data_IF_594418481203
#
_entry.id   IF_594418481203
#
_cell.length_a   1.000
_cell.length_b   1.000
_cell.length_c   1.000
_cell.angle_alpha   90.00
_cell.angle_beta   90.00
_cell.angle_gamma   90.00
#
_symmetry.space_group_name_H-M   'P 1'
#
loop_
_entity.id
_entity.type
_entity.pdbx_description
1 polymer ?
#
# COMPACT_ATOMS: atom_id res chain seq x y z
N UNK A 1 37.25 15.85 -42.21
CA UNK A 1 36.05 15.61 -43.68
C UNK A 1 36.02 14.20 -43.57
N UNK A 2 34.84 13.38 -42.83
CA UNK A 2 34.96 11.93 -43.06
C UNK A 2 33.11 11.44 -42.71
N UNK A 3 32.70 11.28 -43.74
CA UNK A 3 31.19 11.46 -44.01
C UNK A 3 30.94 9.62 -42.91
N UNK A 4 29.79 9.33 -42.00
CA UNK A 4 29.50 8.78 -41.47
C UNK A 4 27.84 8.35 -41.91
N UNK A 5 27.69 8.05 -42.50
CA UNK A 5 26.24 7.03 -43.33
C UNK A 5 25.59 6.33 -42.37
N UNK A 6 24.45 7.16 -41.94
CA UNK A 6 23.43 6.24 -41.41
C UNK A 6 23.07 5.52 -41.82
N UNK A 7 22.75 4.04 -41.63
CA UNK A 7 21.62 2.78 -42.57
C UNK A 7 20.83 2.74 -41.61
N UNK A 8 19.33 2.98 -42.14
CA UNK A 8 18.12 2.65 -41.80
C UNK A 8 17.96 1.25 -41.95
N UNK A 9 17.51 0.41 -40.99
CA UNK A 9 16.72 -1.02 -40.92
C UNK A 9 15.50 -0.82 -40.93
N UNK A 10 14.87 -0.79 -41.74
CA UNK A 10 13.35 -1.40 -42.04
C UNK A 10 13.33 -3.16 -41.59
N UNK A 11 12.59 -3.29 -40.04
CA UNK A 11 11.81 -4.52 -39.99
C UNK A 11 10.59 -4.70 -40.58
N UNK A 12 10.06 -5.72 -41.72
CA UNK A 12 8.68 -5.90 -41.90
C UNK A 12 8.36 -6.85 -41.07
N UNK A 13 7.03 -6.67 -40.28
CA UNK A 13 6.66 -7.55 -40.00
C UNK A 13 5.39 -8.50 -40.03
N UNK A 14 5.62 -9.65 -41.04
CA UNK A 14 4.19 -10.41 -41.45
C UNK A 14 3.16 -10.87 -40.32
N UNK A 15 1.91 -10.73 -41.27
CA UNK A 15 0.52 -10.97 -40.60
C UNK A 15 0.55 -12.54 -40.76
N UNK A 16 0.55 -13.57 -39.89
CA UNK A 16 -0.34 -14.43 -40.21
C UNK A 16 -1.82 -14.70 -38.94
N UNK A 17 -2.78 -14.90 -40.12
CA UNK A 17 -4.48 -14.71 -39.57
C UNK A 17 -4.33 -16.28 -39.01
N UNK A 18 -4.65 -16.60 -37.88
CA UNK A 18 -4.94 -18.04 -37.60
C UNK A 18 -6.82 -17.73 -37.29
N UNK A 19 -6.89 -19.14 -37.91
CA UNK A 19 -8.67 -18.84 -38.09
C UNK A 19 -9.46 -19.56 -36.62
N UNK A 20 -10.12 -18.88 -35.99
CA UNK A 20 -10.97 -19.62 -34.88
C UNK A 20 -12.30 -20.68 -35.30
N UNK A 21 -11.80 -22.20 -34.48
CA UNK A 21 -12.85 -23.33 -35.04
C UNK A 21 -13.89 -22.89 -33.61
N UNK A 22 -15.35 -22.69 -34.20
CA UNK A 22 -16.16 -22.79 -33.22
C UNK A 22 -17.26 -24.23 -32.69
N UNK A 23 -16.68 -24.27 -31.72
CA UNK A 23 -17.01 -25.84 -30.74
C UNK A 23 -18.50 -25.63 -29.94
N UNK A 24 -19.30 -26.28 -30.70
CA UNK A 24 -20.79 -26.26 -30.15
C UNK A 24 -20.71 -27.07 -29.20
N UNK A 25 -21.86 -26.21 -28.17
CA UNK A 25 -21.90 -26.89 -26.56
C UNK A 25 -22.94 -27.44 -26.26
N UNK A 26 -23.26 -28.57 -26.05
CA UNK A 26 -24.75 -29.15 -25.89
C UNK A 26 -25.76 -28.33 -24.64
N UNK A 27 -26.72 -28.27 -24.68
CA UNK A 27 -28.19 -27.84 -23.38
C UNK A 27 -27.85 -28.89 -22.20
N UNK A 28 -28.14 -28.74 -21.38
CA UNK A 28 -28.17 -29.39 -20.01
C UNK A 28 -28.33 -28.06 -18.61
N UNK A 29 -29.61 -28.67 -18.18
CA UNK A 29 -30.06 -27.93 -17.05
C UNK A 29 -29.48 -28.31 -15.64
N UNK A 30 -30.55 -26.99 -14.88
CA UNK A 30 -30.48 -27.16 -13.55
C UNK A 30 -29.74 -26.07 -12.36
N UNK A 31 -30.88 -25.79 -11.96
CA UNK A 31 -30.55 -24.26 -10.95
C UNK A 31 -29.89 -24.85 -9.63
N UNK A 32 -29.35 -23.57 -9.02
CA UNK A 32 -28.83 -23.49 -7.91
C UNK A 32 -28.16 -22.16 -7.85
N UNK A 33 -28.90 -21.99 -6.43
CA UNK A 33 -29.03 -20.30 -6.23
C UNK A 33 -27.85 -20.08 -6.29
N UNK A 34 -26.97 -19.55 -7.09
CA UNK A 34 -25.44 -18.59 -6.60
C UNK A 34 -25.83 -16.84 -6.06
N UNK A 35 -24.74 -17.05 -5.05
CA UNK A 35 -24.42 -15.90 -4.39
C UNK A 35 -23.43 -14.93 -5.33
N UNK A 36 -23.42 -13.55 -4.97
CA UNK A 36 -22.86 -12.92 -5.85
C UNK A 36 -21.42 -13.13 -6.34
N UNK A 37 -20.87 -13.61 -7.93
CA UNK A 37 -20.08 -14.17 -7.97
C UNK A 37 -19.02 -12.47 -7.79
N UNK A 38 -17.82 -12.55 -7.29
CA UNK A 38 -17.10 -11.63 -7.14
C UNK A 38 -16.77 -11.28 -8.98
N UNK A 39 -17.08 -10.10 -8.62
CA UNK A 39 -17.00 -9.35 -10.50
C UNK A 39 -15.36 -8.72 -10.04
N UNK A 40 -14.66 -9.71 -10.93
CA UNK A 40 -13.20 -8.79 -11.40
C UNK A 40 -13.37 -7.10 -10.99
N UNK A 41 -12.35 -7.28 -10.46
CA UNK A 41 -11.96 -5.54 -10.00
C UNK A 41 -11.72 -5.03 -11.76
N UNK A 42 -12.24 -3.70 -12.01
CA UNK A 42 -11.79 -3.18 -12.68
C UNK A 42 -10.64 -2.99 -13.48
N UNK A 43 -10.33 -3.47 -14.79
CA UNK A 43 -8.96 -3.32 -15.40
C UNK A 43 -8.66 -1.89 -15.65
N UNK A 44 -8.63 -0.97 -15.14
CA UNK A 44 -7.94 0.18 -14.67
C UNK A 44 -6.42 0.89 -14.13
N UNK A 45 -5.68 0.95 -14.91
CA UNK A 45 -4.20 1.30 -14.33
C UNK A 45 -4.54 2.58 -13.17
N UNK A 46 -4.20 2.91 -12.38
CA UNK A 46 -4.68 4.06 -11.29
C UNK A 46 -3.73 5.02 -11.66
N UNK A 47 -4.35 5.69 -12.73
CA UNK A 47 -3.49 7.18 -13.14
C UNK A 47 -4.23 8.34 -12.49
N UNK A 48 -4.83 8.43 -11.73
CA UNK A 48 -5.87 9.41 -11.21
C UNK A 48 -6.11 8.89 -9.38
N UNK A 49 -5.70 9.80 -8.95
CA UNK A 49 -6.67 9.47 -7.32
C UNK A 49 -8.38 9.91 -7.51
N UNK A 50 -8.40 8.46 -6.51
CA UNK A 50 -9.95 8.46 -6.42
C UNK A 50 -9.85 9.83 -5.49
N UNK A 51 -11.31 10.79 -5.50
CA UNK A 51 -11.50 11.86 -4.55
C UNK A 51 -11.19 11.78 -3.04
N UNK A 52 -10.72 12.76 -2.44
CA UNK A 52 -10.43 12.55 -0.76
C UNK A 52 -11.80 13.19 -0.63
N UNK A 53 -12.38 12.50 0.37
CA UNK A 53 -13.50 12.70 1.22
C UNK A 53 -13.38 14.40 1.74
N UNK A 54 -14.70 14.94 2.03
CA UNK A 54 -14.33 16.36 2.69
C UNK A 54 -14.23 16.28 4.19
N UNK A 55 -13.40 17.47 4.80
CA UNK A 55 -13.58 17.36 6.66
C UNK A 55 -14.77 16.90 7.16
N UNK A 56 -14.30 16.18 7.90
CA UNK A 56 -15.39 15.54 8.85
C UNK A 56 -16.34 14.95 8.40
N UNK A 57 -16.58 14.34 6.77
CA UNK A 57 -16.91 12.60 7.34
C UNK A 57 -16.58 11.77 7.76
N UNK A 58 -17.65 11.05 8.15
CA UNK A 58 -17.80 10.25 9.26
C UNK A 58 -18.09 8.49 8.73
N UNK A 59 -19.07 8.96 7.62
CA UNK A 59 -20.02 7.56 7.05
C UNK A 59 -19.26 6.44 6.62
N UNK A 60 -17.74 6.75 6.01
CA UNK A 60 -17.13 5.97 5.74
C UNK A 60 -16.26 4.74 7.09
N UNK A 61 -16.34 5.42 7.91
CA UNK A 61 -15.61 4.46 9.31
C UNK A 61 -16.90 4.35 10.22
N UNK A 62 -17.77 4.60 9.95
CA UNK A 62 -19.07 4.30 10.85
C UNK A 62 -19.79 2.92 10.48
N UNK A 63 -19.83 2.49 11.76
CA UNK A 63 -20.61 0.93 12.05
C UNK A 63 -21.93 1.16 11.63
N UNK A 64 -22.02 0.49 10.10
CA UNK A 64 -23.34 -0.24 9.61
C UNK A 64 -23.71 -0.86 9.26
N UNK A 65 -25.24 -0.54 9.91
CA UNK A 65 -26.00 -2.16 10.05
C UNK A 65 -26.29 -2.94 8.59
N UNK A 66 -25.57 -4.19 8.52
CA UNK A 66 -25.73 -4.81 7.85
C UNK A 66 -24.38 -5.37 6.47
N UNK A 67 -23.51 -4.61 7.00
CA UNK A 67 -22.11 -4.49 6.75
C UNK A 67 -21.79 -5.88 7.39
N UNK A 68 -21.04 -7.14 7.13
CA UNK A 68 -20.26 -8.00 7.43
C UNK A 68 -18.67 -7.40 8.10
N UNK A 69 -18.91 -8.10 9.45
CA UNK A 69 -17.46 -6.83 10.18
C UNK A 69 -16.45 -8.28 9.98
N UNK A 70 -15.43 -7.94 9.82
CA UNK A 70 -13.84 -8.58 9.93
C UNK A 70 -13.58 -8.76 11.31
N UNK A 71 -12.56 -9.70 11.54
CA UNK A 71 -12.45 -9.95 13.06
C UNK A 71 -10.37 -9.44 13.00
N UNK A 72 -10.28 -8.66 14.59
CA UNK A 72 -9.36 -7.90 14.98
C UNK A 72 -8.28 -8.57 16.34
N UNK A 73 -7.51 -9.54 15.55
CA UNK A 73 -7.09 -9.98 17.11
C UNK A 73 -5.52 -9.09 17.17
N UNK A 74 -5.11 -9.76 18.42
CA UNK A 74 -4.21 -9.36 18.78
C UNK A 74 -2.98 -10.37 19.12
N UNK A 75 -1.86 -10.17 18.72
CA UNK A 75 -1.05 -11.11 18.47
C UNK A 75 0.32 -10.74 19.23
N UNK A 76 1.66 -11.40 20.16
CA UNK A 76 2.56 -11.23 20.29
C UNK A 76 3.64 -12.04 19.63
N UNK A 77 4.53 -11.59 18.80
CA UNK A 77 5.52 -11.99 18.27
C UNK A 77 6.42 -12.15 18.86
N UNK A 78 7.27 -13.65 19.42
CA UNK A 78 8.44 -12.99 19.45
C UNK A 78 10.06 -13.81 19.04
N UNK A 79 10.56 -12.85 18.79
CA UNK A 79 12.36 -13.29 17.87
C UNK A 79 13.23 -13.19 19.51
N UNK A 80 13.74 -14.74 19.28
CA UNK A 80 14.70 -14.49 20.58
C UNK A 80 14.61 -13.79 21.71
N UNK A 81 15.00 -12.73 22.32
CA UNK A 81 14.75 -12.14 23.42
C UNK A 81 13.37 -10.58 23.24
N UNK A 82 13.45 -10.49 21.91
CA UNK A 82 12.16 -9.66 21.74
C UNK A 82 11.03 -10.26 21.57
N UNK A 83 9.99 -8.88 21.48
CA UNK A 83 8.60 -9.30 21.40
C UNK A 83 7.74 -8.04 21.21
N UNK A 84 7.21 -8.26 20.11
CA UNK A 84 6.63 -7.35 19.24
C UNK A 84 4.84 -7.55 19.16
N UNK A 85 4.34 -6.50 19.74
CA UNK A 85 2.58 -6.77 19.83
C UNK A 85 2.18 -6.29 18.47
N UNK A 86 1.44 -6.89 17.60
CA UNK A 86 0.81 -6.56 16.44
C UNK A 86 -0.92 -6.91 16.63
N UNK A 87 -1.54 -5.82 16.27
CA UNK A 87 -2.77 -6.11 15.29
C UNK A 87 -3.49 -6.64 14.51
N UNK A 88 -3.91 -7.49 14.19
CA UNK A 88 -4.12 -8.37 12.50
C UNK A 88 -5.69 -8.01 12.43
N UNK A 89 -6.17 -7.20 11.66
CA UNK A 89 -7.65 -7.63 10.48
C UNK A 89 -7.38 -8.87 9.73
N UNK A 90 -8.69 -9.49 10.29
CA UNK A 90 -8.79 -10.38 8.73
C UNK A 90 -10.38 -9.98 8.05
N UNK A 91 -10.36 -10.26 6.71
CA UNK A 91 -11.86 -9.46 6.05
C UNK A 91 -13.00 -10.82 6.68
N UNK A 92 -14.29 -9.92 6.72
CA UNK A 92 -15.06 -10.62 6.91
C UNK A 92 -15.39 -12.09 5.65
N UNK A 93 -15.46 -13.28 6.42
CA UNK A 93 -15.59 -14.55 5.89
C UNK A 93 -13.90 -14.96 5.49
N UNK A 94 -12.76 -14.32 6.05
CA UNK A 94 -11.68 -14.76 5.89
C UNK A 94 -11.83 -16.32 6.48
N UNK A 95 -10.67 -16.92 5.18
CA UNK A 95 -10.55 -18.60 5.71
C UNK A 95 -8.90 -19.12 4.96
N UNK A 96 -8.80 -19.81 6.65
CA UNK A 96 -7.24 -20.47 6.03
C UNK A 96 -7.08 -21.44 5.04
N UNK A 97 -8.26 -21.75 4.60
CA UNK A 97 -8.13 -23.05 3.77
C UNK A 97 -8.54 -22.69 2.48
N UNK A 98 -9.29 -21.68 2.05
CA UNK A 98 -8.90 -21.49 0.42
C UNK A 98 -8.18 -21.42 -0.46
N UNK A 99 -8.72 -21.80 -1.95
CA UNK A 99 -7.86 -21.78 -2.59
C UNK A 99 -6.94 -19.87 -3.06
N UNK A 100 -7.88 -19.35 -3.03
CA UNK A 100 -7.73 -17.55 -2.79
C UNK A 100 -6.89 -17.38 -1.66
N UNK A 101 -5.21 -16.98 -1.84
CA UNK A 101 -4.86 -16.85 -0.34
C UNK A 101 -5.46 -14.49 -0.82
N UNK A 102 -5.06 -14.16 0.62
CA UNK A 102 -5.48 -12.35 0.39
C UNK A 102 -3.89 -11.42 0.23
N UNK A 103 -4.04 -10.68 -0.34
CA UNK A 103 -3.15 -9.78 -0.11
C UNK A 103 -2.89 -9.17 1.09
N UNK A 104 -1.95 -8.73 1.29
CA UNK A 104 -1.55 -8.05 2.66
C UNK A 104 -1.03 -5.93 2.82
N UNK A 105 -1.59 -5.64 3.61
CA UNK A 105 -1.20 -4.10 4.13
C UNK A 105 -0.33 -4.33 5.80
N UNK A 106 0.49 -3.82 5.42
CA UNK A 106 1.08 -3.52 6.74
C UNK A 106 0.98 -1.99 6.69
N UNK A 107 0.44 -1.58 8.31
CA UNK A 107 -0.19 -0.17 8.64
C UNK A 107 0.98 0.20 9.34
N UNK A 108 1.74 1.52 9.56
CA UNK A 108 2.24 1.55 10.54
C UNK A 108 1.43 2.89 11.01
N UNK A 109 1.65 3.09 12.71
CA UNK A 109 0.92 4.29 13.52
C UNK A 109 2.04 5.78 13.60
N UNK A 110 1.49 6.44 13.78
CA UNK A 110 2.36 7.56 14.01
C UNK A 110 3.46 7.86 15.33
N UNK A 111 4.07 9.05 15.47
CA UNK A 111 4.74 8.62 16.87
C UNK A 111 3.96 9.25 18.00
N UNK A 112 4.46 8.35 19.19
CA UNK A 112 4.26 8.30 20.25
C UNK A 112 2.18 7.61 20.59
N UNK A 113 1.94 6.71 19.64
CA UNK A 113 1.08 5.60 19.16
C UNK A 113 1.76 4.13 19.52
N UNK A 114 0.64 3.19 19.35
CA UNK A 114 0.98 1.77 19.33
C UNK A 114 0.44 1.11 18.28
N UNK A 115 0.38 -0.21 18.29
CA UNK A 115 -0.11 -1.14 17.24
C UNK A 115 -1.52 -1.32 18.08
N UNK A 116 -2.48 -0.27 18.42
CA UNK A 116 -3.86 -0.34 18.83
C UNK A 116 -4.24 1.07 17.81
N UNK A 117 -3.28 1.70 17.33
CA UNK A 117 -4.12 3.49 17.54
C UNK A 117 -4.81 2.91 16.08
N UNK A 118 -5.00 2.19 15.10
CA UNK A 118 -5.38 2.32 13.84
C UNK A 118 -6.59 1.52 14.26
N UNK A 119 -7.11 0.56 14.97
CA UNK A 119 -7.96 -0.05 15.19
C UNK A 119 -8.63 0.54 16.16
N UNK A 120 -8.30 1.70 17.27
CA UNK A 120 -9.06 2.60 18.22
C UNK A 120 -10.56 3.19 18.25
N UNK A 121 -11.49 3.38 18.56
CA UNK A 121 -12.11 4.13 18.33
C UNK A 121 -12.34 5.90 18.75
N UNK A 122 -11.22 5.78 19.13
CA UNK A 122 -11.24 7.51 19.87
C UNK A 122 -11.35 8.40 18.58
N UNK A 123 -12.31 9.40 19.11
CA UNK A 123 -12.48 9.87 17.79
C UNK A 123 -11.09 11.15 17.76
N UNK A 124 -10.27 11.40 18.41
CA UNK A 124 -8.89 12.22 18.52
C UNK A 124 -8.09 11.58 17.83
N UNK A 125 -7.35 10.16 18.19
CA UNK A 125 -6.67 9.79 18.09
C UNK A 125 -6.96 8.06 17.85
N UNK A 126 -7.61 7.96 16.95
CA UNK A 126 -8.26 6.15 16.97
C UNK A 126 -8.62 6.51 15.03
N UNK A 127 -8.13 5.42 14.48
CA UNK A 127 -7.98 4.91 12.72
C UNK A 127 -9.52 3.94 12.73
N UNK A 128 -9.70 3.65 13.24
CA UNK A 128 -11.06 2.44 12.86
C UNK A 128 -11.10 2.03 11.53
N UNK A 129 -9.73 2.00 11.58
CA UNK A 129 -9.08 0.97 10.14
C UNK A 129 -10.16 -0.25 9.73
N UNK A 130 -10.60 -0.98 10.94
CA UNK A 130 -11.17 -2.20 10.58
C UNK A 130 -12.74 -1.54 9.68
N UNK A 131 -13.53 -0.26 10.54
CA UNK A 131 -14.66 -0.29 9.73
C UNK A 131 -14.58 0.29 8.66
N UNK A 132 -13.05 1.10 8.41
CA UNK A 132 -13.02 1.52 6.70
C UNK A 132 -12.73 0.19 6.24
N UNK A 133 -12.49 -0.65 6.17
CA UNK A 133 -11.92 -1.44 5.45
C UNK A 133 -13.49 -2.71 5.34
N UNK A 134 -14.11 -2.78 6.42
CA UNK A 134 -15.27 -3.37 6.01
C UNK A 134 -16.62 -2.67 5.27
N UNK A 135 -16.58 -1.55 5.25
CA UNK A 135 -17.48 -0.37 4.26
C UNK A 135 -16.86 -0.64 3.30
N UNK A 136 -15.28 -0.11 3.05
CA UNK A 136 -15.06 -0.15 1.59
C UNK A 136 -15.37 -1.79 0.76
N UNK A 137 -15.29 -3.06 1.47
CA UNK A 137 -15.43 -4.10 1.28
C UNK A 137 -17.01 -4.40 0.99
N UNK A 138 -18.00 -3.58 1.55
CA UNK A 138 -19.12 -3.77 1.30
C UNK A 138 -19.61 -2.94 -0.19
N UNK A 139 -19.01 -1.99 -0.38
CA UNK A 139 -19.08 -1.02 -1.51
C UNK A 139 -18.68 -1.85 -2.85
N UNK A 140 -17.58 -2.64 -2.63
CA UNK A 140 -17.08 -3.45 -3.86
C UNK A 140 -15.70 -2.08 -4.40
N UNK A 141 -15.38 -1.69 -3.66
CA UNK A 141 -14.17 -1.05 -3.73
C UNK A 141 -12.55 -1.43 -3.40
N UNK A 142 -12.64 -2.43 -3.09
CA UNK A 142 -11.50 -3.42 -2.57
C UNK A 142 -11.66 -4.80 -2.61
N UNK A 143 -10.60 -5.51 -3.03
CA UNK A 143 -10.49 -7.13 -2.87
C UNK A 143 -10.22 -7.28 -1.16
N UNK A 144 -11.07 -8.34 -0.79
CA UNK A 144 -10.46 -8.91 0.80
C UNK A 144 -8.68 -8.81 1.06
N UNK A 145 -8.49 -8.13 2.09
CA UNK A 145 -7.46 -8.63 2.03
C UNK A 145 -6.64 -8.49 3.93
N UNK A 146 -5.88 -9.16 4.40
CA UNK A 146 -4.96 -9.03 5.45
C UNK A 146 -4.16 -8.12 6.04
N UNK A 147 -4.65 -7.16 6.59
CA UNK A 147 -4.40 -5.87 7.42
C UNK A 147 -3.36 -6.05 9.12
N UNK A 148 -2.00 -5.78 8.42
CA UNK A 148 -0.87 -6.27 9.92
C UNK A 148 -0.86 -4.68 10.32
N UNK A 149 -0.86 -4.37 11.63
CA UNK A 149 -1.13 -2.93 12.85
C UNK A 149 0.28 -3.39 13.61
N UNK A 150 1.28 -3.05 13.13
CA UNK A 150 2.46 -3.21 14.40
C UNK A 150 2.86 -2.51 14.77
N UNK A 151 3.64 -2.80 16.38
CA UNK A 151 4.04 -1.14 16.80
C UNK A 151 5.79 -0.71 16.25
N UNK A 152 5.30 -0.27 15.80
CA UNK A 152 6.65 0.75 15.09
C UNK A 152 7.47 1.71 16.10
N UNK A 153 7.24 1.51 17.45
CA UNK A 153 7.61 2.54 18.37
C UNK A 153 9.53 2.33 18.14
N UNK A 154 9.74 1.53 17.82
CA UNK A 154 11.17 0.89 18.02
C UNK A 154 11.88 1.07 16.73
N UNK A 155 10.82 2.21 15.38
CA UNK A 155 11.19 2.64 14.38
C UNK A 155 11.67 4.07 14.97
N UNK A 156 11.17 4.48 15.70
CA UNK A 156 11.55 5.84 16.00
C UNK A 156 12.94 6.79 15.61
N UNK A 157 13.74 6.03 15.26
CA UNK A 157 15.15 6.34 14.57
C UNK A 157 14.60 6.98 13.26
N UNK A 158 14.17 8.67 12.97
CA UNK A 158 13.62 9.44 12.56
C UNK A 158 14.93 10.05 11.20
N UNK A 159 15.77 9.25 11.39
CA UNK A 159 16.74 9.39 10.81
C UNK A 159 16.46 8.45 9.21
N UNK A 160 16.89 9.08 8.10
CA UNK A 160 16.95 7.00 7.19
C UNK A 160 17.94 6.45 7.77
N UNK A 161 17.66 5.89 7.81
CA UNK A 161 18.63 4.12 8.64
C UNK A 161 19.83 4.29 7.55
N UNK A 162 20.86 4.39 7.77
CA UNK A 162 21.90 3.43 6.71
C UNK A 162 21.14 2.27 6.87
N UNK A 163 21.10 1.46 5.74
CA UNK A 163 21.13 -0.11 5.39
C UNK A 163 21.70 -0.61 6.66
N UNK A 164 21.24 -0.98 7.77
CA UNK A 164 22.05 -1.30 8.99
C UNK A 164 21.86 -0.37 10.09
N UNK A 165 21.39 1.00 10.28
CA UNK A 165 21.15 1.82 11.51
C UNK A 165 19.83 1.83 11.92
N UNK A 166 19.48 1.82 11.52
CA UNK A 166 17.76 1.01 11.92
C UNK A 166 17.42 -0.15 11.35
N UNK A 167 18.46 -1.07 11.25
CA UNK A 167 18.29 -2.43 11.17
C UNK A 167 16.93 -2.88 11.75
N UNK A 168 17.21 -2.68 13.00
CA UNK A 168 16.23 -2.95 13.69
C UNK A 168 14.24 -2.34 12.91
N UNK A 169 14.30 -1.68 12.20
CA UNK A 169 12.73 -1.48 11.52
C UNK A 169 12.72 -2.40 10.28
N UNK A 170 13.67 -2.39 9.41
CA UNK A 170 13.62 -3.45 8.30
C UNK A 170 13.97 -4.49 8.79
N UNK A 171 14.67 -5.04 9.71
CA UNK A 171 14.67 -6.51 10.48
C UNK A 171 13.51 -6.68 10.89
N UNK A 172 12.66 -5.04 11.55
CA UNK A 172 11.08 -5.63 11.95
C UNK A 172 10.39 -6.53 11.04
N UNK A 173 10.41 -6.01 10.31
CA UNK A 173 9.11 -6.05 8.76
C UNK A 173 9.86 -8.03 7.90
N UNK A 174 11.42 -7.93 7.53
CA UNK A 174 11.81 -8.58 6.71
C UNK A 174 12.17 -9.95 7.25
N UNK A 175 12.49 -9.80 8.42
CA UNK A 175 12.79 -11.28 9.47
C UNK A 175 11.71 -11.33 10.56
N UNK A 176 10.91 -10.89 10.66
CA UNK A 176 9.91 -10.78 11.96
C UNK A 176 8.45 -11.06 11.32
N UNK A 177 7.62 -9.88 10.98
CA UNK A 177 6.44 -9.75 10.68
C UNK A 177 6.03 -10.43 9.28
N UNK A 178 6.66 -10.40 8.19
CA UNK A 178 6.46 -11.21 7.14
C UNK A 178 6.46 -12.47 7.05
N UNK A 179 7.65 -13.12 7.59
CA UNK A 179 7.43 -14.60 7.84
C UNK A 179 6.39 -15.15 8.88
N UNK A 180 6.05 -14.32 9.90
CA UNK A 180 4.78 -14.46 10.90
C UNK A 180 3.87 -14.62 10.07
N UNK A 181 3.47 -13.47 9.29
CA UNK A 181 2.30 -13.67 8.47
C UNK A 181 1.94 -14.94 7.27
N UNK A 182 3.17 -14.74 6.60
CA UNK A 182 3.10 -15.83 5.67
C UNK A 182 3.26 -17.74 6.01
N UNK A 183 3.65 -17.52 7.53
CA UNK A 183 3.33 -18.72 8.37
C UNK A 183 1.97 -18.76 8.87
N UNK A 184 1.57 -17.87 9.49
CA UNK A 184 -0.29 -18.13 10.48
C UNK A 184 -1.13 -17.82 9.49
N UNK A 185 -1.05 -16.92 7.97
CA UNK A 185 -2.36 -16.26 7.23
C UNK A 185 -2.66 -16.95 6.09
N UNK A 186 -3.39 -17.14 5.71
CA UNK A 186 -3.54 -17.63 4.38
C UNK A 186 -3.19 -16.44 3.62
N UNK A 187 -2.48 -16.02 3.26
CA UNK A 187 -1.82 -15.26 1.86
C UNK A 187 -0.90 -15.20 0.85
N UNK A 188 -1.22 -14.22 0.11
CA UNK A 188 -0.12 -14.31 -1.21
C UNK A 188 1.39 -13.43 -0.72
N UNK A 189 2.33 -14.57 -0.77
CA UNK A 189 3.77 -13.96 -0.23
C UNK A 189 4.89 -14.13 -1.35
N UNK A 190 4.02 -12.88 -2.00
CA UNK A 190 4.96 -12.13 -3.46
C UNK A 190 5.14 -10.81 -2.56
N UNK A 191 5.99 -9.98 -3.25
CA UNK A 191 6.16 -8.21 -3.37
C UNK A 191 4.90 -7.69 -3.92
N UNK A 192 4.18 -7.83 -4.92
CA UNK A 192 3.19 -7.40 -5.81
C UNK A 192 1.94 -7.49 -4.80
N UNK A 193 1.95 -8.73 -4.01
CA UNK A 193 0.64 -8.10 -3.17
C UNK A 193 1.10 -8.05 -1.61
N UNK A 194 1.92 -7.41 -1.28
CA UNK A 194 2.44 -6.49 -0.16
C UNK A 194 2.21 -5.17 -0.75
N UNK A 195 1.86 -4.24 0.31
CA UNK A 195 1.30 -2.88 0.23
C UNK A 195 1.91 -2.62 2.31
N UNK A 196 3.06 -1.09 2.00
CA UNK A 196 3.18 -0.71 3.45
C UNK A 196 2.58 0.72 3.18
N UNK A 197 1.70 1.11 4.17
CA UNK A 197 1.22 2.26 4.58
C UNK A 197 1.74 2.98 5.82
N UNK A 198 1.49 3.96 6.53
CA UNK A 198 1.63 4.88 7.19
C UNK A 198 0.83 6.57 7.23
N UNK A 199 0.87 6.44 8.69
CA UNK A 199 0.70 7.93 9.00
C UNK A 199 1.90 8.30 9.87
N UNK A 200 2.25 10.42 9.59
CA UNK A 200 3.13 10.72 10.32
C UNK A 200 4.54 9.81 10.50
N UNK A 201 5.20 9.50 11.73
CA UNK A 201 6.26 8.44 12.08
C UNK A 201 6.20 7.56 11.15
N UNK A 202 4.88 6.52 11.19
CA UNK A 202 4.63 5.51 10.39
C UNK A 202 5.02 5.66 8.85
N UNK A 203 4.29 6.79 8.35
CA UNK A 203 4.94 7.45 6.87
C UNK A 203 5.81 7.23 6.86
N UNK A 204 7.22 7.93 7.48
CA UNK A 204 8.35 8.07 7.08
C UNK A 204 8.52 6.11 7.26
N UNK A 205 8.02 5.19 8.34
CA UNK A 205 8.29 4.05 8.22
C UNK A 205 8.03 3.15 6.88
N UNK A 206 6.70 3.63 6.54
CA UNK A 206 6.23 3.15 4.86
C UNK A 206 7.60 3.23 4.16
N UNK A 207 8.05 4.75 3.62
CA UNK A 207 8.91 4.86 3.26
C UNK A 207 10.09 4.74 3.08
N UNK A 208 10.75 4.52 4.29
CA UNK A 208 12.34 4.21 4.52
C UNK A 208 12.20 2.63 4.30
N UNK A 209 11.19 1.94 5.02
CA UNK A 209 11.65 0.35 4.71
C UNK A 209 10.51 -0.05 3.26
N UNK A 210 9.78 0.69 2.78
CA UNK A 210 8.91 -0.05 2.12
C UNK A 210 9.53 0.79 0.50
N UNK A 211 9.97 1.85 0.04
CA UNK A 211 10.51 2.42 -0.82
C UNK A 211 11.70 1.62 -0.69
N UNK A 212 12.73 1.60 0.11
CA UNK A 212 13.59 1.30 0.57
C UNK A 212 13.96 -0.34 0.18
N UNK A 213 12.91 -1.12 0.03
CA UNK A 213 12.74 -2.80 0.12
C UNK A 213 11.77 -3.36 -1.08
N UNK A 214 12.42 -2.26 -2.34
CA UNK A 214 11.23 -2.50 -3.17
C UNK A 214 11.16 -4.35 -3.74
N UNK A 215 12.07 -4.81 -3.51
CA UNK A 215 12.03 -6.72 -3.19
C UNK A 215 10.99 -6.98 -2.23
N UNK A 216 10.59 -6.53 -1.76
CA UNK A 216 9.67 -7.21 -0.22
C UNK A 216 7.99 -6.45 -0.87
N UNK A 217 8.26 -4.89 -1.24
CA UNK A 217 6.83 -4.47 -1.40
C UNK A 217 6.78 -3.63 -2.91
N UNK A 218 5.83 -3.32 -3.48
CA UNK A 218 5.00 -3.07 -4.41
C UNK A 218 4.61 -1.98 -4.44
N UNK A 219 3.44 -1.27 -3.30
CA UNK A 219 3.34 -0.60 -2.94
C UNK A 219 3.28 0.14 -1.50
N UNK A 220 3.51 1.22 -1.75
CA UNK A 220 3.97 2.75 -0.82
C UNK A 220 3.38 3.69 -0.92
N UNK A 221 2.51 3.67 0.52
CA UNK A 221 1.83 5.11 0.82
C UNK A 221 2.11 5.24 2.14
N UNK A 222 2.23 7.04 2.16
CA UNK A 222 2.66 7.80 3.20
C UNK A 222 1.56 9.02 3.16
N UNK A 223 1.13 9.26 4.55
CA UNK A 223 0.15 10.32 5.01
C UNK A 223 0.63 11.35 5.81
N UNK A 224 0.66 11.99 5.37
CA UNK A 224 1.29 13.63 6.60
C UNK A 224 2.20 13.52 6.50
N UNK A 225 3.46 13.05 5.97
CA UNK A 225 5.03 12.80 6.23
C UNK A 225 5.75 13.27 5.07
N UNK A 226 7.26 13.05 5.17
CA UNK A 226 8.18 13.72 4.72
C UNK A 226 9.39 13.35 4.96
N UNK A 227 10.72 13.41 4.52
CA UNK A 227 11.68 13.44 5.22
C UNK A 227 12.09 15.32 5.95
N UNK A 228 12.46 14.89 6.68
CA UNK A 228 13.21 16.55 7.56
C UNK A 228 14.07 16.88 6.94
N UNK A 229 14.14 18.34 6.94
CA UNK A 229 14.90 19.35 6.07
C UNK A 229 16.47 19.38 6.73
N UNK A 230 16.67 18.48 7.81
CA UNK A 230 18.08 18.28 8.48
C UNK A 230 18.55 17.23 7.73
N UNK A 231 17.90 16.15 7.32
CA UNK A 231 18.00 14.64 6.97
C UNK A 231 17.89 14.55 5.52
N UNK A 232 17.66 15.57 4.29
CA UNK A 232 17.18 14.92 3.07
C UNK A 232 18.52 14.61 2.77
N UNK A 233 20.01 15.44 2.66
CA UNK A 233 20.94 15.15 2.26
C UNK A 233 21.16 13.42 2.77
N UNK A 234 21.10 13.43 3.76
CA UNK A 234 21.45 11.79 4.46
C UNK A 234 20.57 10.74 3.51
N UNK A 235 19.22 11.15 3.49
CA UNK A 235 18.83 10.02 2.30
C UNK A 235 18.39 9.85 1.31
N UNK A 236 19.12 11.21 0.58
CA UNK A 236 19.67 10.88 -0.67
C UNK A 236 20.47 10.00 -0.96
N UNK A 237 21.19 10.31 -0.07
CA UNK A 237 23.19 9.73 -0.28
C UNK A 237 22.84 8.19 0.44
N UNK A 238 21.71 7.87 0.87
CA UNK A 238 21.67 6.63 1.45
C UNK A 238 20.42 6.02 0.51
N UNK A 239 19.34 6.61 -0.27
CA UNK A 239 18.66 6.03 -1.32
C UNK A 239 19.09 6.08 -2.66
N UNK A 240 20.45 6.37 -2.96
CA UNK A 240 20.82 6.80 -4.18
C UNK A 240 20.50 5.48 -4.95
N UNK A 241 21.02 4.24 -4.85
CA UNK A 241 20.85 3.28 -5.35
C UNK A 241 19.65 3.06 -6.24
N UNK A 242 18.23 3.20 -5.08
CA UNK A 242 17.22 3.39 -6.18
C UNK A 242 16.95 4.36 -6.50
N UNK A 243 16.67 5.98 -6.20
CA UNK A 243 16.87 6.94 -6.54
C UNK A 243 17.20 7.06 -8.21
N UNK A 244 18.39 6.88 -7.96
CA UNK A 244 19.16 6.47 -9.65
C UNK A 244 18.79 5.55 -10.26
N UNK A 245 18.18 4.28 -10.10
CA UNK A 245 17.97 3.36 -10.99
C UNK A 245 16.73 3.35 -11.75
N UNK A 246 16.77 3.94 -13.17
CA UNK A 246 15.62 3.71 -13.92
C UNK A 246 14.75 2.94 -13.78
N UNK A 247 15.16 1.59 -13.29
CA UNK A 247 14.06 0.64 -13.49
C UNK A 247 13.14 0.69 -12.17
N UNK A 248 13.17 2.23 -10.91
CA UNK A 248 12.57 2.28 -10.06
C UNK A 248 10.90 2.44 -10.40
N UNK A 249 10.54 2.71 -10.75
CA UNK A 249 9.04 3.39 -11.42
C UNK A 249 8.55 1.46 -11.71
N UNK A 250 8.88 1.15 -12.63
CA UNK A 250 8.86 -0.28 -12.92
C UNK A 250 8.59 -1.59 -11.58
N UNK A 251 8.97 -1.08 -10.65
CA UNK A 251 9.16 -2.04 -9.88
C UNK A 251 7.82 -1.68 -8.39
N UNK A 252 7.40 -0.72 -9.06
CA UNK A 252 6.34 -0.05 -8.31
C UNK A 252 5.05 0.15 -8.76
N UNK A 253 3.79 -1.21 -8.28
CA UNK A 253 3.03 -1.53 -9.02
C UNK A 253 1.66 -0.25 -9.03
N UNK A 254 2.17 0.45 -7.82
CA UNK A 254 1.21 1.73 -7.93
C UNK A 254 2.39 2.88 -7.82
N UNK A 255 2.54 4.22 -8.45
CA UNK A 255 3.21 4.74 -7.88
C UNK A 255 3.17 5.17 -6.43
N UNK A 256 4.47 5.67 -5.68
CA UNK A 256 4.25 6.19 -4.49
C UNK A 256 3.61 7.26 -4.49
N UNK A 257 2.77 7.22 -3.14
CA UNK A 257 1.73 7.89 -2.49
C UNK A 257 2.28 8.64 -1.70
N UNK A 258 1.81 10.06 -1.80
CA UNK A 258 2.27 10.89 -0.69
C UNK A 258 0.76 12.12 -0.46
N UNK A 259 0.53 11.72 0.31
CA UNK A 259 -0.76 13.14 0.91
C UNK A 259 -0.79 13.60 2.52
N UNK A 260 -1.08 14.64 2.31
CA UNK A 260 -0.59 15.70 3.18
C UNK A 260 -2.08 16.71 3.48
N UNK A 261 -2.53 17.49 4.56
CA UNK A 261 -3.37 18.43 4.62
C UNK A 261 -2.79 20.06 4.44
N UNK A 262 -3.35 21.12 3.77
CA UNK A 262 -2.68 22.20 4.13
C UNK A 262 -1.63 22.85 5.10
N UNK A 263 -2.85 22.61 6.35
CA UNK A 263 -2.56 22.95 7.66
C UNK A 263 -1.42 21.90 8.57
N UNK A 264 -1.11 20.86 7.87
CA UNK A 264 -0.44 19.49 8.46
C UNK A 264 0.86 20.01 8.51
N UNK A 265 1.63 19.60 10.10
CA UNK A 265 2.57 20.16 10.04
C UNK A 265 3.83 19.19 9.42
N UNK A 266 3.67 18.49 8.57
CA UNK A 266 4.30 17.56 7.97
C UNK A 266 4.30 18.35 6.25
N UNK A 267 3.26 18.97 6.20
CA UNK A 267 3.05 19.65 4.15
C UNK A 267 4.38 19.66 3.82
N UNK A 268 5.14 20.78 4.15
CA UNK A 268 6.42 21.79 3.48
C UNK A 268 7.40 20.44 3.55
N UNK A 269 7.49 19.33 4.24
CA UNK A 269 8.14 18.20 4.17
C UNK A 269 8.02 17.13 2.85
N UNK A 270 6.46 16.92 3.08
CA UNK A 270 5.65 16.04 2.01
C UNK A 270 6.23 16.74 0.36
N UNK A 271 6.07 18.04 0.48
CA UNK A 271 6.55 18.50 -0.72
C UNK A 271 7.73 18.71 -1.14
N UNK A 272 8.38 18.96 -0.16
CA UNK A 272 10.30 18.69 -0.63
C UNK A 272 10.49 17.49 -0.76
N UNK A 273 10.06 16.26 0.09
CA UNK A 273 10.30 15.00 -0.58
C UNK A 273 10.13 14.51 -2.11
N UNK A 274 8.55 14.95 -2.04
CA UNK A 274 7.78 14.78 -3.57
C UNK A 274 8.74 15.71 -4.51
N UNK A 275 9.54 17.01 -4.09
CA UNK A 275 10.56 17.47 -5.20
C UNK A 275 11.81 16.39 -5.51
N UNK A 276 12.49 16.26 -3.97
CA UNK A 276 13.34 15.12 -4.41
C UNK A 276 13.36 14.17 -5.29
N UNK A 277 12.06 13.09 -5.30
CA UNK A 277 11.68 12.23 -6.07
C UNK A 277 11.20 12.93 -7.73
N UNK A 278 10.93 13.78 -7.94
CA UNK A 278 10.60 14.54 -8.87
C UNK A 278 11.98 14.35 -10.10
N UNK A 279 13.13 14.88 -9.24
CA UNK A 279 14.48 15.79 -9.48
C UNK A 279 15.02 14.26 -9.68
N UNK A 280 14.65 12.83 -9.47
CA UNK A 280 15.33 11.36 -9.93
C UNK A 280 14.46 11.01 -10.78
N UNK A 281 13.18 11.39 -11.33
CA UNK A 281 12.66 11.25 -12.01
C UNK A 281 11.37 10.11 -11.82
N UNK A 282 11.59 10.15 -10.63
CA UNK A 282 10.36 8.84 -9.31
C UNK A 282 9.43 9.44 -9.60
N UNK A 283 7.82 8.53 -10.06
CA UNK A 283 6.50 9.09 -10.19
C UNK A 283 6.04 8.83 -8.90
N UNK A 284 5.23 10.07 -7.97
CA UNK A 284 4.63 9.88 -6.83
C UNK A 284 3.17 10.58 -7.42
N UNK A 285 2.02 9.74 -6.82
CA UNK A 285 0.64 10.32 -6.73
C UNK A 285 0.80 11.48 -5.15
N UNK A 286 0.14 12.59 -5.40
CA UNK A 286 0.34 13.44 -4.11
C UNK A 286 -1.16 14.12 -4.32
N UNK A 287 -1.56 13.85 -2.71
CA UNK A 287 -3.24 14.50 -2.61
C UNK A 287 -2.20 15.29 -1.72
N UNK A 288 -3.39 16.74 -1.98
CA UNK A 288 -3.22 17.70 -1.20
C UNK A 288 -4.66 18.47 -0.58
N UNK A 289 -5.03 18.37 0.64
CA UNK A 289 -6.60 18.81 1.09
C UNK A 289 -7.02 19.61 2.07
N UNK A 290 -7.83 20.35 2.16
CA UNK A 290 -7.79 20.84 3.71
C UNK A 290 -7.47 20.07 5.03
N UNK A 291 -7.32 20.12 5.54
CA UNK A 291 -7.04 19.98 6.97
C UNK A 291 -5.59 19.65 7.36
N UNK A 292 -5.54 19.34 8.89
CA UNK A 292 -4.34 19.33 9.96
C UNK A 292 -3.43 17.74 9.85
N UNK A 293 -2.71 17.58 10.72
CA UNK A 293 -2.08 16.28 11.21
C UNK A 293 -2.87 15.91 12.17
N UNK A 294 -3.83 15.57 11.87
CA UNK A 294 -5.08 14.59 12.70
C UNK A 294 -4.98 12.89 12.05
N UNK A 295 -5.88 12.64 13.26
CA UNK A 295 -6.55 11.50 12.82
C UNK A 295 -8.22 11.31 11.15
N UNK A 296 -8.81 12.58 11.50
CA UNK A 296 -9.49 13.11 10.47
C UNK A 296 -8.69 13.01 8.99
N UNK A 297 -7.85 13.56 8.69
CA UNK A 297 -6.95 13.72 7.51
C UNK A 297 -6.41 12.16 7.39
N UNK A 298 -5.68 11.32 8.23
CA UNK A 298 -4.96 10.37 7.56
C UNK A 298 -6.16 9.26 7.32
N UNK A 299 -7.73 8.81 8.57
CA UNK A 299 -8.58 8.51 7.75
C UNK A 299 -9.06 8.71 6.41
N UNK A 300 -9.21 9.56 5.88
CA UNK A 300 -9.28 9.83 4.60
C UNK A 300 -8.35 9.87 3.66
N UNK A 301 -7.52 9.80 4.04
CA UNK A 301 -5.85 8.88 3.15
C UNK A 301 -5.88 7.68 2.79
N UNK A 302 -6.17 6.91 4.03
CA UNK A 302 -6.17 5.79 3.94
C UNK A 302 -7.88 5.01 3.47
N UNK A 303 -8.84 5.90 3.72
CA UNK A 303 -10.00 5.36 2.27
C UNK A 303 -9.63 5.72 1.14
N UNK A 304 -9.05 6.58 0.53
CA UNK A 304 -8.78 7.34 -0.52
C UNK A 304 -7.41 6.00 -1.15
N UNK A 305 -6.37 5.66 -0.56
CA UNK A 305 -5.60 5.13 -1.20
C UNK A 305 -6.05 3.30 -1.14
N UNK A 306 -6.57 2.70 -0.42
CA UNK A 306 -7.25 1.81 -0.33
C UNK A 306 -7.62 1.09 -1.84
N UNK A 307 -8.39 1.27 -2.71
CA UNK A 307 -8.65 1.24 -3.80
C UNK A 307 -7.98 1.02 -4.72
N UNK A 308 -6.50 1.74 -4.65
CA UNK A 308 -4.92 2.09 -5.47
C UNK A 308 -4.29 0.49 -4.93
N UNK A 309 -4.55 -0.11 -3.76
CA UNK A 309 -3.83 -1.38 -3.44
C UNK A 309 -4.12 -2.86 -4.05
N UNK A 310 -3.34 -3.45 -4.51
CA UNK A 310 -3.59 -4.77 -5.36
C UNK A 310 -4.79 -4.91 -6.85
N UNK A 311 -5.13 -3.64 -7.19
CA UNK A 311 -5.25 -3.74 -8.63
C UNK A 311 -4.97 -4.48 -9.23
N UNK A 312 -5.49 -4.98 -10.23
CA UNK A 312 -4.78 -5.86 -11.49
C UNK A 312 -4.31 -4.97 -12.30
N UNK A 313 -3.24 -4.53 -12.30
CA UNK A 313 -2.34 -4.12 -13.77
C UNK A 313 -1.78 -4.62 -15.02
N UNK A 314 -2.30 -6.06 -15.08
CA UNK A 314 -2.48 -6.88 -16.06
C UNK A 314 -3.20 -5.83 -17.25
N UNK A 315 -1.94 -5.60 -18.37
CA UNK A 315 -2.31 -4.52 -19.33
C UNK A 315 -2.49 -3.41 -19.61
N UNK A 316 -1.86 -2.48 -17.92
CA UNK A 316 -1.29 -1.25 -17.95
C UNK A 316 -0.18 -1.36 -18.77
N UNK A 317 0.35 -0.92 -19.61
CA UNK A 317 1.27 -0.90 -20.63
C UNK A 317 2.81 -0.16 -19.68
N UNK A 318 3.49 -1.25 -19.59
CA UNK A 318 4.92 -0.24 -18.91
C UNK A 318 6.02 -0.50 -20.06
#
# INVERSE_FOLDING_TARGET
MKDLTVKTLVLACGLTMAGSAMALRPPGGGGGGGGPTPTDPPASCPTELPEILPQGAKEYYADRPGVPDGDVEVVTIRRGASSHRVHIYTPPGYSENTADAYPVLYLAHGGGQDDSNWVSRDESWGGSADLILDNALAEGRIEPMVVVMPDTSSCAGLSPATPGGNGGCQDLFRDVLIPYVESNYNVRADRDNRALAGLSQGGIVAFNVGFGNLDLFSHVFSFGSGWFSTNRRTFEREFAEILEDPQTNSLLNTPLYMGAGFDDIAYSNTLATIDILNNYGIVSLHQEHEGEHNMDSFRRHLHQTLPLMFVNTEGCGR
#
